data_IF_219723269993
#
_entry.id   IF_219723269993
#
_cell.length_a   1.000
_cell.length_b   1.000
_cell.length_c   1.000
_cell.angle_alpha   90.00
_cell.angle_beta   90.00
_cell.angle_gamma   90.00
#
_symmetry.space_group_name_H-M   'P 1'
#
loop_
_entity.id
_entity.type
_entity.pdbx_description
1 polymer ?
#
# COMPACT_ATOMS: atom_id res chain seq x y z
N UNK A 1 -3.87 -23.06 -3.71
CA UNK A 1 -4.45 -22.10 -3.78
C UNK A 1 -3.58 -20.98 -3.27
N UNK A 2 -3.57 -19.85 -3.73
CA UNK A 2 -2.47 -18.83 -3.14
C UNK A 2 -3.29 -18.01 -2.06
N UNK A 3 -2.88 -17.96 -1.02
CA UNK A 3 -3.60 -17.42 0.22
C UNK A 3 -2.82 -16.04 0.58
N UNK A 4 -1.69 -15.53 -0.29
CA UNK A 4 -1.30 -14.50 0.04
C UNK A 4 -1.53 -13.55 -0.65
N UNK A 5 -1.80 -12.35 -0.42
CA UNK A 5 -2.29 -11.14 -0.91
C UNK A 5 -1.68 -10.07 -0.97
N UNK A 6 -0.60 -9.41 -1.18
CA UNK A 6 -0.09 -8.00 -1.33
C UNK A 6 -0.96 -6.74 -1.46
N UNK A 7 -0.85 -5.75 -0.31
CA UNK A 7 -1.59 -4.20 -0.50
C UNK A 7 -0.63 -3.79 -1.05
N UNK A 8 -0.57 -3.04 -2.73
CA UNK A 8 0.66 -1.89 -2.72
C UNK A 8 -0.27 -0.62 -3.53
N UNK A 9 0.48 0.28 -3.34
CA UNK A 9 0.32 1.29 -4.00
C UNK A 9 1.03 2.04 -5.11
N UNK A 10 0.15 2.05 -5.96
CA UNK A 10 0.83 2.26 -7.54
C UNK A 10 1.60 3.40 -7.71
N UNK A 11 2.91 4.01 -7.71
CA UNK A 11 3.71 5.38 -7.56
C UNK A 11 3.63 5.63 -9.15
N UNK A 12 4.82 5.11 -9.77
CA UNK A 12 4.54 5.07 -10.67
C UNK A 12 4.82 3.79 -11.50
N UNK A 13 5.13 3.48 -12.95
CA UNK A 13 4.93 2.57 -13.71
C UNK A 13 5.72 1.04 -13.35
N UNK A 14 7.05 1.52 -12.96
CA UNK A 14 7.60 0.46 -12.22
C UNK A 14 7.60 0.71 -10.90
N UNK A 15 6.73 1.61 -10.16
CA UNK A 15 7.39 1.35 -8.75
C UNK A 15 6.29 1.40 -7.93
N UNK A 16 6.10 0.30 -7.35
CA UNK A 16 4.64 0.09 -6.11
C UNK A 16 5.36 -0.19 -4.99
N UNK A 17 4.53 0.99 -4.03
CA UNK A 17 5.38 1.21 -2.29
C UNK A 17 3.83 0.09 -1.76
N UNK A 18 4.95 -1.33 -1.07
CA UNK A 18 3.73 -2.56 -0.71
C UNK A 18 3.38 -1.63 0.82
N UNK A 19 2.30 -1.66 1.15
CA UNK A 19 1.86 -1.09 2.38
C UNK A 19 1.65 -2.11 3.28
N UNK A 20 1.31 -3.50 3.14
CA UNK A 20 1.39 -4.43 3.95
C UNK A 20 0.46 -5.91 2.74
N UNK A 21 0.27 -6.79 3.84
CA UNK A 21 -0.18 -8.12 3.23
C UNK A 21 -1.03 -8.75 3.87
N UNK A 22 -1.80 -10.16 3.53
CA UNK A 22 -3.08 -10.55 4.20
C UNK A 22 -2.89 -12.23 3.97
N UNK A 23 -2.62 -12.91 4.99
CA UNK A 23 -3.27 -14.72 4.73
C UNK A 23 -4.62 -14.67 4.52
N UNK A 24 -5.06 -14.84 3.30
CA UNK A 24 -6.65 -15.04 3.21
C UNK A 24 -6.74 -16.24 3.02
N UNK A 25 -7.44 -17.21 4.32
CA UNK A 25 -7.98 -18.93 3.60
C UNK A 25 -8.87 -18.50 3.72
N UNK A 26 -9.90 -17.75 2.91
CA UNK A 26 -11.29 -17.95 2.56
C UNK A 26 -10.99 -17.39 0.86
N UNK A 27 -12.26 -17.65 0.10
CA UNK A 27 -12.33 -17.78 -1.70
C UNK A 27 -13.19 -16.29 -1.53
N UNK A 28 -14.02 -15.73 -0.69
CA UNK A 28 -15.23 -14.71 -0.75
C UNK A 28 -14.00 -13.19 0.11
N UNK A 29 -14.10 -11.94 -0.55
CA UNK A 29 -13.93 -10.63 0.56
C UNK A 29 -14.57 -10.51 1.67
N UNK A 30 -15.89 -10.50 1.49
CA UNK A 30 -16.93 -10.28 2.64
C UNK A 30 -16.85 -10.93 3.71
N UNK A 31 -16.40 -9.68 4.58
CA UNK A 31 -16.68 -10.07 6.21
C UNK A 31 -15.04 -10.53 6.89
N UNK A 32 -14.17 -10.23 6.45
CA UNK A 32 -12.98 -11.08 7.04
C UNK A 32 -12.15 -9.23 7.57
N UNK A 33 -12.46 -9.33 8.82
CA UNK A 33 -11.85 -7.88 9.48
C UNK A 33 -10.72 -8.06 9.13
N UNK A 34 -9.33 -8.48 9.04
CA UNK A 34 -8.54 -8.14 8.58
C UNK A 34 -7.93 -7.61 7.49
N UNK A 35 -8.54 -8.06 6.48
CA UNK A 35 -8.77 -6.98 4.96
C UNK A 35 -9.29 -5.53 5.10
N UNK A 36 -10.28 -5.32 6.27
CA UNK A 36 -10.81 -4.01 6.90
C UNK A 36 -9.48 -3.32 7.28
N UNK A 37 -8.58 -3.79 7.54
CA UNK A 37 -7.42 -3.68 8.39
C UNK A 37 -6.17 -3.13 7.60
N UNK A 38 -6.38 -3.81 6.15
CA UNK A 38 -5.40 -3.47 5.45
C UNK A 38 -5.73 -2.45 4.57
N UNK A 39 -7.11 -2.45 4.06
CA UNK A 39 -7.86 -1.19 3.33
C UNK A 39 -7.78 -0.08 3.95
N UNK A 40 -7.79 0.02 5.11
CA UNK A 40 -7.47 1.58 6.34
C UNK A 40 -6.23 1.79 6.25
N UNK A 41 -5.08 1.25 6.00
CA UNK A 41 -3.35 1.07 6.17
C UNK A 41 -3.34 1.64 4.75
N UNK A 42 -4.00 0.93 3.93
CA UNK A 42 -3.83 1.91 2.47
C UNK A 42 -4.17 3.15 2.76
N UNK A 43 -5.51 3.29 2.59
CA UNK A 43 -5.71 4.89 2.55
C UNK A 43 -5.01 5.53 3.26
N UNK A 44 -4.70 5.51 4.36
CA UNK A 44 -3.75 6.41 5.60
C UNK A 44 -2.69 6.49 4.53
N UNK A 45 -1.87 5.39 3.79
CA UNK A 45 -0.48 5.93 2.91
C UNK A 45 -1.06 6.72 2.17
N UNK A 46 -2.17 6.17 1.21
CA UNK A 46 -2.82 7.40 0.20
C UNK A 46 -2.46 8.46 0.39
N UNK A 47 -3.03 8.97 1.73
CA UNK A 47 -3.67 10.20 2.09
C UNK A 47 -1.86 10.59 2.40
N UNK A 48 -1.25 10.16 2.91
CA UNK A 48 0.35 10.82 3.27
C UNK A 48 1.28 10.84 2.18
N UNK A 49 1.11 10.42 1.42
CA UNK A 49 1.32 10.80 0.51
C UNK A 49 1.05 11.59 -0.61
N UNK A 50 -0.09 11.97 -0.57
CA UNK A 50 -0.73 12.84 -1.06
C UNK A 50 -0.23 14.48 -0.42
N UNK A 51 -0.38 14.29 1.06
CA UNK A 51 0.10 15.44 1.72
C UNK A 51 1.04 16.10 1.61
N UNK A 52 2.76 15.27 1.69
CA UNK A 52 3.32 15.57 1.65
C UNK A 52 4.28 16.07 -0.30
N UNK A 53 2.89 15.43 -1.15
CA UNK A 53 2.72 15.96 -2.33
C UNK A 53 4.22 14.58 -3.35
N UNK A 54 3.87 13.73 -2.55
CA UNK A 54 4.58 12.51 -3.34
C UNK A 54 3.62 11.33 -4.69
N UNK A 55 3.88 12.12 -5.98
CA UNK A 55 2.89 11.58 -7.17
C UNK A 55 4.04 10.77 -7.94
N UNK A 56 4.92 10.79 -7.79
CA UNK A 56 5.98 9.89 -9.04
C UNK A 56 7.47 9.70 -8.25
N UNK A 57 8.04 8.69 -8.73
CA UNK A 57 9.45 7.89 -8.33
C UNK A 57 10.41 9.17 -7.85
N UNK A 58 10.58 10.06 -8.51
CA UNK A 58 11.71 10.90 -8.59
C UNK A 58 11.24 11.48 -6.97
N UNK A 59 9.77 12.33 -6.81
CA UNK A 59 9.34 12.68 -5.50
C UNK A 59 9.66 11.45 -4.52
N UNK A 60 9.64 10.32 -4.76
CA UNK A 60 9.16 9.39 -3.75
C UNK A 60 11.04 9.06 -2.91
N UNK A 61 11.80 9.13 -4.11
CA UNK A 61 13.24 8.67 -3.92
C UNK A 61 13.36 10.20 -2.94
N UNK A 62 13.40 11.00 -3.63
CA UNK A 62 13.77 12.47 -2.75
C UNK A 62 13.19 12.28 -1.29
N UNK A 63 12.05 11.84 -0.74
CA UNK A 63 11.48 11.52 0.24
C UNK A 63 12.47 10.59 1.40
N UNK A 64 13.24 9.74 0.23
CA UNK A 64 13.72 8.63 1.22
C UNK A 64 15.18 8.88 1.42
N UNK A 65 15.64 10.05 0.78
CA UNK A 65 17.03 10.30 0.67
C UNK A 65 16.90 11.76 1.90
N UNK A 66 15.92 11.95 2.30
CA UNK A 66 15.92 13.35 3.11
C UNK A 66 15.39 12.65 4.88
N UNK A 67 15.01 11.45 4.81
CA UNK A 67 15.01 10.46 5.70
C UNK A 67 16.33 9.77 6.56
N UNK A 68 17.13 9.65 5.42
CA UNK A 68 18.57 9.45 6.00
C UNK A 68 19.56 10.18 6.10
#
# INVERSE_FOLDING_TARGET
ENQLRYYAIKIDDNCFLITGGAIKMSQKMQEHPDTNNELKKLNKAKEYFKEIGVFDAESFYELLNEQQ
#
